data_IF_998869445270
#
_entry.id   IF_998869445270
#
_cell.length_a   1.000
_cell.length_b   1.000
_cell.length_c   1.000
_cell.angle_alpha   90.00
_cell.angle_beta   90.00
_cell.angle_gamma   90.00
#
_symmetry.space_group_name_H-M   'P 1'
#
loop_
_entity.id
_entity.type
_entity.pdbx_description
1 polymer ?
#
# COMPACT_ATOMS: atom_id res chain seq x y z
N UNK A 1 -10.83 25.83 -27.09
CA UNK A 1 -10.84 24.48 -27.97
C UNK A 1 -9.19 25.11 -28.77
N UNK A 2 -9.54 26.61 -29.09
CA UNK A 2 -8.07 26.80 -29.86
C UNK A 2 -7.84 26.36 -31.04
N UNK A 3 -8.31 25.51 -31.70
CA UNK A 3 -8.11 24.49 -33.15
C UNK A 3 -7.87 25.36 -34.06
N UNK A 4 -8.74 26.50 -33.90
CA UNK A 4 -8.52 27.49 -35.39
C UNK A 4 -8.84 28.66 -34.76
N UNK A 5 -8.00 29.97 -35.41
CA UNK A 5 -8.66 31.17 -35.02
C UNK A 5 -8.52 32.00 -36.36
N UNK A 6 -9.89 32.19 -36.15
CA UNK A 6 -10.56 33.36 -37.45
C UNK A 6 -9.55 34.62 -37.35
N UNK A 7 -9.26 35.00 -38.89
CA UNK A 7 -8.10 35.96 -38.75
C UNK A 7 -8.75 37.16 -39.97
N UNK A 8 -10.39 36.54 -40.95
CA UNK A 8 -11.33 37.57 -41.28
C UNK A 8 -12.33 36.74 -41.76
N UNK A 9 -13.59 37.51 -41.24
CA UNK A 9 -14.71 36.54 -41.77
C UNK A 9 -14.97 36.04 -42.47
N UNK A 10 -15.12 34.75 -42.02
CA UNK A 10 -14.78 33.63 -43.28
C UNK A 10 -13.45 32.78 -43.98
N UNK A 11 -12.49 33.24 -43.03
CA UNK A 11 -10.80 32.51 -43.37
C UNK A 11 -10.19 32.85 -41.72
N UNK A 12 -10.00 31.55 -41.99
CA UNK A 12 -9.53 30.56 -40.70
C UNK A 12 -8.21 30.19 -40.66
N UNK A 13 -7.72 30.53 -39.44
CA UNK A 13 -6.03 29.95 -39.74
C UNK A 13 -6.12 28.24 -38.55
N UNK A 14 -5.71 27.22 -39.16
CA UNK A 14 -5.90 26.12 -38.13
C UNK A 14 -4.32 26.04 -37.15
N UNK A 15 -4.52 25.94 -36.15
CA UNK A 15 -3.73 25.82 -34.75
C UNK A 15 -2.56 24.87 -35.40
N UNK A 16 -1.25 25.31 -35.75
CA UNK A 16 -0.53 24.32 -35.21
C UNK A 16 -0.32 22.67 -34.13
N UNK A 17 -0.65 23.77 -33.00
CA UNK A 17 -0.86 22.33 -32.00
C UNK A 17 -2.34 21.47 -32.22
N UNK A 18 -2.88 21.81 -33.63
CA UNK A 18 -4.04 21.43 -33.61
C UNK A 18 -3.97 19.61 -33.35
N UNK A 19 -3.47 19.25 -34.51
CA UNK A 19 -3.35 17.79 -34.32
C UNK A 19 -2.89 17.01 -33.04
N UNK A 20 -2.05 17.61 -32.33
CA UNK A 20 -1.64 16.79 -31.02
C UNK A 20 -2.75 17.42 -29.92
N UNK A 21 -3.54 18.27 -29.91
CA UNK A 21 -4.98 18.56 -29.11
C UNK A 21 -6.03 17.99 -29.75
N UNK A 22 -6.07 17.31 -31.07
CA UNK A 22 -7.63 16.04 -31.46
C UNK A 22 -6.92 14.63 -30.70
N UNK A 23 -5.44 14.89 -31.11
CA UNK A 23 -4.82 13.33 -30.41
C UNK A 23 -4.90 13.07 -29.15
N UNK A 24 -4.71 14.27 -28.26
CA UNK A 24 -5.26 13.87 -26.72
C UNK A 24 -6.96 14.03 -26.45
N UNK A 25 -7.55 14.48 -26.93
CA UNK A 25 -9.00 14.89 -26.92
C UNK A 25 -9.15 12.69 -27.47
N UNK A 26 -8.80 12.36 -28.37
CA UNK A 26 -9.33 11.43 -28.79
C UNK A 26 -9.04 9.78 -27.56
N UNK A 27 -7.69 9.96 -27.28
CA UNK A 27 -6.89 9.28 -26.20
C UNK A 27 -8.07 9.14 -25.11
N UNK A 28 -8.32 10.66 -24.29
CA UNK A 28 -8.95 10.66 -23.29
C UNK A 28 -10.44 10.22 -23.24
N UNK A 29 -10.97 10.55 -24.81
CA UNK A 29 -12.16 9.76 -25.30
C UNK A 29 -12.33 8.21 -24.89
N UNK A 30 -10.78 7.70 -25.24
CA UNK A 30 -10.78 6.47 -25.16
C UNK A 30 -10.63 5.57 -24.00
N UNK A 31 -10.06 6.17 -23.06
CA UNK A 31 -10.00 5.67 -21.63
C UNK A 31 -11.10 6.14 -20.65
N UNK A 32 -12.20 7.37 -20.85
CA UNK A 32 -13.36 7.26 -20.81
C UNK A 32 -14.19 5.99 -20.84
N UNK A 33 -14.01 5.65 -21.92
CA UNK A 33 -14.94 4.46 -22.76
C UNK A 33 -14.44 3.19 -21.85
N UNK A 34 -13.24 3.02 -21.91
CA UNK A 34 -12.77 1.92 -20.69
C UNK A 34 -13.47 2.35 -19.63
N UNK A 35 -13.06 2.91 -18.36
CA UNK A 35 -13.66 3.48 -17.54
C UNK A 35 -15.09 3.13 -17.21
N UNK A 36 -16.09 3.64 -18.35
CA UNK A 36 -17.31 3.51 -18.41
C UNK A 36 -17.90 1.94 -18.70
N UNK A 37 -17.19 1.00 -19.23
CA UNK A 37 -17.01 -0.30 -19.18
C UNK A 37 -16.37 -1.15 -18.24
N UNK A 38 -15.47 -0.55 -17.81
CA UNK A 38 -15.18 -1.36 -16.12
C UNK A 38 -16.28 -0.99 -15.05
N UNK A 39 -16.72 -0.09 -14.83
CA UNK A 39 -18.17 0.22 -14.25
C UNK A 39 -19.01 -0.69 -14.04
N UNK A 40 -19.28 -1.24 -15.75
CA UNK A 40 -20.35 -2.03 -15.79
C UNK A 40 -21.82 -1.90 -15.48
N UNK A 41 -22.89 -2.85 -15.31
CA UNK A 41 -24.32 -2.15 -14.75
C UNK A 41 -24.21 -1.95 -13.29
N UNK A 42 -23.31 -2.23 -12.64
CA UNK A 42 -23.33 -2.01 -11.24
C UNK A 42 -22.73 0.09 -11.19
N UNK A 43 -22.23 0.31 -12.16
CA UNK A 43 -21.40 1.87 -12.14
C UNK A 43 -22.48 2.81 -12.16
N UNK A 44 -23.85 2.50 -12.34
CA UNK A 44 -24.98 3.27 -13.12
C UNK A 44 -24.70 4.52 -13.82
N UNK A 45 -25.58 5.43 -14.45
CA UNK A 45 -25.65 6.00 -15.15
C UNK A 45 -23.86 7.40 -14.52
N UNK A 46 -22.77 7.04 -14.21
CA UNK A 46 -22.10 8.01 -13.47
C UNK A 46 -21.56 9.38 -14.79
N UNK A 47 -21.88 10.60 -13.81
CA UNK A 47 -21.78 12.04 -14.41
C UNK A 47 -20.11 11.56 -15.03
N UNK A 48 -20.25 11.75 -16.26
CA UNK A 48 -18.62 12.47 -16.99
C UNK A 48 -18.09 13.04 -16.08
N UNK A 49 -18.10 13.73 -15.39
CA UNK A 49 -17.36 14.74 -14.48
C UNK A 49 -16.78 14.06 -13.53
N UNK A 50 -17.16 13.13 -13.25
CA UNK A 50 -16.85 12.19 -12.10
C UNK A 50 -15.59 11.92 -12.45
N UNK A 51 -15.04 11.63 -13.71
CA UNK A 51 -13.64 10.96 -14.12
C UNK A 51 -12.97 11.59 -14.24
N UNK A 52 -11.64 11.14 -13.06
CA UNK A 52 -10.48 11.73 -13.54
C UNK A 52 -9.13 10.48 -13.64
N UNK A 53 -8.83 11.54 -14.84
CA UNK A 53 -7.34 10.35 -15.40
C UNK A 53 -6.08 10.68 -14.62
N UNK A 54 -5.03 10.24 -14.39
CA UNK A 54 -3.87 10.83 -13.65
C UNK A 54 -2.96 9.32 -14.41
N UNK A 55 -1.78 10.52 -15.40
CA UNK A 55 -0.78 9.93 -16.22
C UNK A 55 0.15 9.66 -15.25
N UNK A 56 0.23 9.43 -13.82
CA UNK A 56 1.39 9.33 -13.10
C UNK A 56 0.37 8.86 -11.26
N UNK A 57 1.25 8.73 -10.51
CA UNK A 57 1.00 8.89 -8.92
C UNK A 57 -0.25 10.08 -8.41
N UNK A 58 -1.19 9.80 -8.25
CA UNK A 58 -2.28 10.42 -7.65
C UNK A 58 -1.53 11.72 -6.66
N UNK A 59 -2.27 13.35 -6.18
CA UNK A 59 -2.10 13.69 -5.44
C UNK A 59 -1.83 13.81 -4.10
N UNK A 60 -3.19 13.20 -4.19
CA UNK A 60 -4.16 12.68 -2.82
C UNK A 60 -4.54 11.60 -2.98
N UNK A 61 -4.46 10.92 -2.23
CA UNK A 61 -4.80 9.56 -1.64
C UNK A 61 -6.42 9.11 -2.15
N UNK A 62 -6.62 8.34 -3.45
CA UNK A 62 -7.75 7.53 -3.52
C UNK A 62 -7.89 6.38 -2.45
N UNK A 63 -8.73 6.54 -2.35
CA UNK A 63 -9.28 5.05 -1.47
C UNK A 63 -10.60 4.31 -2.30
N UNK A 64 -10.86 3.04 -2.76
CA UNK A 64 -11.90 2.71 -3.42
C UNK A 64 -11.68 1.30 -4.36
N UNK A 65 -12.67 0.95 -4.72
CA UNK A 65 -12.75 -0.52 -5.27
C UNK A 65 -12.01 -0.71 -6.91
N UNK A 66 -11.14 -1.52 -7.05
CA UNK A 66 -10.68 -1.90 -8.30
C UNK A 66 -11.64 -2.54 -8.61
N UNK A 67 -11.93 -1.61 -10.37
CA UNK A 67 -13.31 -2.44 -10.90
C UNK A 67 -12.38 -2.59 -12.42
N UNK A 68 -11.17 -2.53 -12.86
CA UNK A 68 -10.59 -2.59 -14.01
C UNK A 68 -9.20 -3.10 -13.66
N UNK A 69 -8.25 -3.80 -14.14
CA UNK A 69 -6.34 -3.72 -14.21
C UNK A 69 -6.08 -4.26 -15.45
N UNK A 70 -4.98 -3.43 -16.28
CA UNK A 70 -4.95 -4.25 -17.44
C UNK A 70 -3.44 -3.36 -17.45
N UNK A 71 -2.37 -4.09 -18.39
CA UNK A 71 -1.33 -3.60 -19.06
C UNK A 71 -1.91 -2.19 -19.93
N UNK A 72 -0.44 -1.11 -19.60
CA UNK A 72 -0.22 0.09 -20.01
C UNK A 72 0.39 0.34 -21.83
N UNK A 73 1.48 -0.67 -21.52
CA UNK A 73 2.49 -0.46 -22.60
C UNK A 73 2.56 -1.65 -23.55
N UNK A 74 3.26 -1.66 -24.25
CA UNK A 74 3.01 -2.79 -25.34
C UNK A 74 4.37 -3.62 -24.71
N UNK A 75 5.41 -2.90 -23.63
CA UNK A 75 6.69 -3.91 -23.13
C UNK A 75 6.18 -4.72 -22.15
N UNK A 76 4.91 -3.96 -21.65
CA UNK A 76 4.30 -5.42 -20.69
C UNK A 76 4.66 -4.75 -19.08
N UNK A 77 5.29 -4.17 -18.70
CA UNK A 77 6.12 -3.25 -17.13
C UNK A 77 5.21 -2.70 -17.06
N UNK A 78 3.97 -2.19 -16.99
CA UNK A 78 3.20 -1.16 -16.12
C UNK A 78 1.79 -1.72 -16.48
N UNK A 79 1.06 -1.64 -15.56
CA UNK A 79 -0.31 -2.01 -15.54
C UNK A 79 -1.41 -0.05 -15.18
N UNK A 80 -1.98 -0.11 -15.50
CA UNK A 80 -3.52 0.58 -15.73
C UNK A 80 -4.54 0.21 -14.60
N UNK A 81 -4.82 1.05 -13.63
CA UNK A 81 -5.87 0.32 -13.20
C UNK A 81 -7.13 1.86 -13.26
N UNK A 82 -8.35 1.25 -13.22
CA UNK A 82 -9.17 1.75 -12.34
C UNK A 82 -10.05 1.47 -11.23
N UNK A 83 -10.07 2.62 -10.53
CA UNK A 83 -10.87 2.71 -8.98
C UNK A 83 -11.89 3.49 -9.06
N UNK A 84 -12.73 2.42 -8.30
CA UNK A 84 -14.53 3.34 -8.41
C UNK A 84 -14.25 3.75 -6.90
N UNK A 85 -13.76 5.08 -6.52
CA UNK A 85 -13.29 6.46 -5.28
C UNK A 85 -14.45 6.24 -4.23
N UNK A 86 -14.10 5.77 -3.10
CA UNK A 86 -15.27 6.13 -2.19
C UNK A 86 -15.76 7.87 -2.20
N UNK A 87 -14.78 8.56 -3.27
CA UNK A 87 -15.42 10.22 -2.68
C UNK A 87 -16.50 10.24 -4.41
N UNK A 88 -16.50 9.16 -5.00
CA UNK A 88 -18.03 9.06 -5.71
C UNK A 88 -17.36 9.52 -7.14
N UNK A 89 -16.12 9.65 -7.33
CA UNK A 89 -15.40 9.45 -8.67
C UNK A 89 -14.75 7.87 -9.29
N UNK A 90 -14.42 7.79 -10.85
CA UNK A 90 -13.89 7.17 -10.84
C UNK A 90 -12.27 7.63 -11.15
N UNK A 91 -11.54 6.47 -11.11
CA UNK A 91 -10.22 6.99 -11.40
C UNK A 91 -9.76 6.09 -12.16
N UNK A 92 -8.68 7.10 -13.16
CA UNK A 92 -7.94 5.64 -13.58
C UNK A 92 -6.55 6.15 -13.92
N UNK A 93 -5.40 5.09 -13.25
CA UNK A 93 -4.48 5.58 -13.23
C UNK A 93 -3.60 4.31 -13.84
N UNK A 94 -2.62 5.64 -14.65
CA UNK A 94 -1.38 4.44 -15.59
C UNK A 94 -0.16 4.28 -14.88
N UNK A 95 0.88 4.14 -15.41
CA UNK A 95 1.99 3.55 -14.99
C UNK A 95 2.55 2.62 -13.61
N UNK A 96 1.48 2.04 -13.63
CA UNK A 96 1.87 1.32 -11.90
C UNK A 96 2.77 0.06 -12.12
N UNK A 97 3.80 -0.17 -11.50
CA UNK A 97 4.65 -1.31 -11.57
C UNK A 97 3.63 -2.50 -11.39
N UNK A 98 3.83 -3.61 -11.75
CA UNK A 98 3.44 -5.01 -11.92
C UNK A 98 3.88 -5.36 -10.04
N UNK A 99 4.52 -5.63 -9.40
CA UNK A 99 4.86 -6.06 -8.65
C UNK A 99 4.04 -4.86 -7.42
N UNK A 100 3.64 -4.20 -7.63
CA UNK A 100 2.94 -3.41 -6.48
C UNK A 100 1.38 -3.42 -6.39
N UNK A 101 1.04 -3.76 -8.19
CA UNK A 101 -0.38 -4.23 -7.67
C UNK A 101 -0.54 -5.68 -7.54
N UNK A 102 0.46 -6.21 -7.10
CA UNK A 102 0.25 -8.31 -7.53
C UNK A 102 -0.46 -9.06 -6.54
N UNK A 103 -0.78 -8.04 -5.45
CA UNK A 103 -1.66 -8.42 -4.24
C UNK A 103 -3.25 -8.09 -4.24
N UNK A 104 -3.01 -6.57 -5.30
CA UNK A 104 -5.16 -6.23 -5.44
C UNK A 104 -5.29 -7.30 -6.88
N UNK A 105 -6.59 -7.37 -6.96
CA UNK A 105 -7.26 -8.18 -7.44
C UNK A 105 -9.02 -6.61 -7.56
N UNK A 106 -9.37 -7.46 -9.03
CA UNK A 106 -10.71 -6.38 -9.12
C UNK A 106 -11.50 -7.07 -8.37
N UNK A 107 -12.33 -6.21 -7.37
CA UNK A 107 -13.18 -5.98 -6.46
C UNK A 107 -12.57 -6.09 -5.05
N UNK A 108 -11.68 -6.11 -4.82
CA UNK A 108 -10.41 -5.34 -3.85
C UNK A 108 -9.77 -3.84 -3.33
N UNK A 109 -10.65 -3.80 -2.20
CA UNK A 109 -10.39 -1.95 -1.83
C UNK A 109 -9.07 -1.80 -1.29
N UNK A 110 -8.65 -0.85 -2.13
CA UNK A 110 -7.29 -0.41 -2.22
C UNK A 110 -7.24 0.78 -1.83
N UNK A 111 -6.15 1.47 -1.83
CA UNK A 111 -5.61 3.00 -1.23
C UNK A 111 -4.86 3.25 -2.48
N UNK A 112 -4.66 4.14 -3.38
CA UNK A 112 -3.49 4.79 -4.15
C UNK A 112 -3.25 5.86 -3.84
N UNK A 113 -1.72 6.06 -3.98
CA UNK A 113 -1.35 7.75 -3.22
C UNK A 113 0.08 8.46 -4.12
N UNK A 114 0.32 9.55 -3.73
CA UNK A 114 1.80 9.86 -3.74
C UNK A 114 2.61 9.52 -3.54
N UNK A 115 4.06 9.12 -4.47
CA UNK A 115 4.94 8.25 -4.45
C UNK A 115 5.10 7.84 -3.17
N UNK A 116 5.48 6.65 -2.55
CA UNK A 116 5.77 6.35 -1.43
C UNK A 116 7.36 7.05 -1.28
N UNK A 117 8.14 8.07 -1.08
CA UNK A 117 9.40 8.09 -0.77
C UNK A 117 9.84 7.67 0.57
N UNK A 118 9.87 6.32 0.70
CA UNK A 118 10.08 5.65 1.91
C UNK A 118 11.76 5.86 2.40
N UNK A 119 11.67 7.62 3.22
CA UNK A 119 12.28 7.80 4.06
C UNK A 119 14.17 7.14 3.64
N UNK A 120 14.89 7.67 3.00
CA UNK A 120 16.23 6.54 2.65
C UNK A 120 16.92 6.02 3.74
N UNK A 121 17.36 4.85 4.42
CA UNK A 121 18.30 4.61 5.52
C UNK A 121 19.65 5.81 5.50
N UNK A 122 19.81 6.15 4.22
CA UNK A 122 21.43 7.01 3.87
C UNK A 122 20.49 8.13 4.63
N UNK A 123 19.18 8.67 4.72
CA UNK A 123 18.81 9.99 4.95
C UNK A 123 19.19 10.04 6.48
N UNK A 124 18.25 9.02 7.01
CA UNK A 124 18.26 8.70 8.78
C UNK A 124 19.78 8.98 9.09
N UNK A 125 20.77 7.93 8.55
CA UNK A 125 21.79 8.22 8.93
C UNK A 125 22.94 9.26 9.01
N UNK A 126 22.21 10.12 7.95
CA UNK A 126 23.17 11.46 7.48
C UNK A 126 22.53 12.67 9.11
N UNK A 127 21.38 12.11 9.08
CA UNK A 127 20.51 12.92 10.32
C UNK A 127 21.04 12.59 12.01
N UNK A 128 21.26 11.25 12.03
CA UNK A 128 21.75 10.72 12.90
C UNK A 128 22.99 11.01 13.48
N UNK A 129 24.19 10.78 12.30
CA UNK A 129 25.69 11.66 12.66
C UNK A 129 25.85 12.66 12.58
N UNK A 130 25.00 13.90 12.13
CA UNK A 130 24.94 15.35 12.15
C UNK A 130 25.03 15.88 13.08
N UNK A 131 26.16 16.63 13.47
CA UNK A 131 25.61 17.76 15.08
C UNK A 131 26.00 19.17 14.71
N UNK A 132 24.74 20.03 15.45
CA UNK A 132 23.99 20.98 15.23
C UNK A 132 23.78 21.24 13.77
N UNK A 133 23.38 20.71 12.90
CA UNK A 133 22.71 20.75 11.58
C UNK A 133 23.75 20.58 10.60
N UNK A 134 25.50 20.11 10.76
CA UNK A 134 26.43 19.63 10.36
C UNK A 134 26.69 18.32 10.18
N UNK A 135 26.67 18.03 8.97
CA UNK A 135 27.36 16.44 8.49
C UNK A 135 28.92 16.47 8.10
N UNK A 136 29.55 15.18 8.55
CA UNK A 136 30.85 15.30 8.39
C UNK A 136 31.15 13.49 7.87
N UNK A 137 31.82 13.71 7.03
CA UNK A 137 32.00 12.60 6.35
C UNK A 137 33.53 11.85 6.80
N UNK A 138 34.43 12.69 7.20
CA UNK A 138 35.31 11.76 8.14
C UNK A 138 34.95 11.43 9.72
N UNK A 139 33.86 12.06 10.48
CA UNK A 139 33.59 11.39 11.58
C UNK A 139 32.88 10.20 11.22
N UNK A 140 31.61 10.56 10.32
CA UNK A 140 30.78 8.95 9.71
C UNK A 140 32.19 7.81 9.54
N UNK A 141 33.09 8.32 8.72
CA UNK A 141 34.29 7.08 8.31
C UNK A 141 34.65 6.68 9.45
N UNK A 142 35.49 7.58 10.60
CA UNK A 142 35.74 7.22 12.31
C UNK A 142 34.95 5.80 12.69
N UNK A 143 33.17 6.80 12.79
CA UNK A 143 32.34 5.93 13.11
C UNK A 143 32.07 4.65 13.13
N UNK A 144 31.58 4.42 11.71
CA UNK A 144 31.86 3.24 10.70
C UNK A 144 32.69 2.00 11.18
N UNK A 145 33.99 2.75 11.04
CA UNK A 145 35.32 1.32 11.49
C UNK A 145 35.20 1.54 12.58
N UNK A 146 34.54 2.29 14.02
CA UNK A 146 34.43 1.71 14.85
C UNK A 146 33.44 1.35 15.68
N UNK A 147 32.18 1.29 14.65
CA UNK A 147 30.98 -0.18 14.90
C UNK A 147 31.03 -1.33 14.26
N UNK A 148 32.02 -1.31 13.16
CA UNK A 148 32.16 -2.55 12.35
C UNK A 148 31.22 -3.31 11.45
N UNK A 149 30.05 -2.16 11.59
CA UNK A 149 28.85 -2.76 10.49
C UNK A 149 28.61 -2.31 9.12
N UNK A 150 29.81 -2.40 8.65
CA UNK A 150 30.01 -2.30 6.76
C UNK A 150 30.08 -3.86 5.85
N UNK A 151 29.09 -4.34 5.50
CA UNK A 151 29.37 -5.64 4.89
C UNK A 151 30.36 -5.79 3.76
N UNK A 152 31.39 -6.01 3.91
CA UNK A 152 32.40 -6.29 3.09
C UNK A 152 33.75 -5.72 2.98
N UNK A 153 33.43 -5.01 4.43
CA UNK A 153 34.60 -3.86 4.73
C UNK A 153 34.80 -2.58 4.20
N UNK A 154 34.35 -2.46 3.09
CA UNK A 154 34.87 -1.09 2.48
C UNK A 154 33.70 0.20 3.03
N UNK A 155 34.64 0.51 3.64
CA UNK A 155 33.98 1.85 4.45
C UNK A 155 34.72 3.04 3.79
N UNK A 156 34.82 3.29 3.26
CA UNK A 156 34.93 4.59 2.29
C UNK A 156 34.21 4.30 1.23
N UNK A 157 33.61 3.59 0.77
CA UNK A 157 32.65 3.22 -0.45
C UNK A 157 31.05 3.54 0.21
N UNK A 158 30.84 3.02 1.41
CA UNK A 158 29.81 3.29 2.33
C UNK A 158 29.91 4.71 2.69
N UNK A 159 30.87 5.52 3.15
CA UNK A 159 30.43 6.69 3.17
C UNK A 159 30.25 7.80 1.71
N UNK A 160 31.21 7.65 0.97
CA UNK A 160 31.29 7.95 -0.27
C UNK A 160 29.78 7.55 -1.36
N UNK A 161 28.57 6.78 -0.49
CA UNK A 161 27.34 6.58 -1.05
C UNK A 161 26.53 7.67 -0.67
N UNK A 162 26.78 8.36 0.49
CA UNK A 162 25.89 8.68 1.16
C UNK A 162 26.35 10.99 1.33
N UNK A 163 28.13 10.32 1.05
CA UNK A 163 28.59 12.18 -0.16
C UNK A 163 27.42 12.34 -1.47
N UNK A 164 27.39 11.17 -2.36
CA UNK A 164 26.79 10.72 -3.19
C UNK A 164 25.49 11.21 -2.78
N UNK A 165 24.57 10.93 -2.26
CA UNK A 165 23.33 11.39 -1.41
C UNK A 165 23.32 13.00 -1.22
N UNK A 166 24.50 13.43 -0.62
CA UNK A 166 24.24 14.65 -1.09
C UNK A 166 24.74 15.35 -1.21
N UNK A 167 25.33 15.11 -2.29
CA UNK A 167 25.50 16.23 -3.86
C UNK A 167 24.02 16.11 -4.18
N UNK A 168 23.28 14.98 -4.42
CA UNK A 168 22.12 14.55 -5.04
C UNK A 168 21.13 15.96 -4.27
N UNK A 169 21.05 15.98 -3.14
CA UNK A 169 19.94 16.39 -2.66
C UNK A 169 20.73 18.05 -2.78
N UNK A 170 21.71 18.64 -3.06
CA UNK A 170 22.99 20.11 -2.79
C UNK A 170 22.06 20.48 -4.41
N UNK A 171 21.93 19.72 -5.18
CA UNK A 171 21.67 20.04 -6.59
C UNK A 171 19.95 19.89 -6.47
N UNK A 172 19.72 19.44 -5.79
CA UNK A 172 18.32 20.08 -5.11
C UNK A 172 17.67 21.38 -4.33
N UNK A 173 19.06 21.96 -3.90
CA UNK A 173 18.83 23.04 -3.10
C UNK A 173 18.65 22.63 -1.41
N UNK A 174 18.54 21.47 -1.54
CA UNK A 174 17.93 20.94 -0.11
C UNK A 174 18.96 20.96 1.01
N UNK A 175 20.43 20.66 0.98
CA UNK A 175 21.56 21.03 1.69
C UNK A 175 22.69 21.54 1.33
N UNK A 176 22.95 22.51 1.86
CA UNK A 176 24.20 23.25 1.40
C UNK A 176 25.64 22.46 2.03
N UNK A 177 26.64 22.75 0.94
CA UNK A 177 28.25 22.10 0.86
C UNK A 177 28.90 23.66 1.52
N UNK A 178 29.17 22.97 2.64
CA UNK A 178 30.44 24.09 3.48
C UNK A 178 31.57 24.03 2.57
N UNK A 179 31.94 22.68 2.74
CA UNK A 179 33.63 22.53 2.12
C UNK A 179 34.01 21.03 2.02
N UNK A 180 34.89 20.82 2.03
CA UNK A 180 35.04 19.05 1.21
C UNK A 180 34.56 17.89 2.48
N UNK A 181 34.90 18.53 3.65
CA UNK A 181 33.77 17.78 5.00
C UNK A 181 33.03 18.66 5.84
N UNK A 182 32.01 19.05 5.29
CA UNK A 182 31.32 19.98 6.10
C UNK A 182 30.03 19.86 4.88
N UNK A 183 28.64 20.03 5.62
CA UNK A 183 27.61 19.36 4.82
C UNK A 183 26.80 20.15 6.08
N UNK A 184 25.63 21.64 5.29
CA UNK A 184 25.01 21.46 6.31
C UNK A 184 23.83 21.12 5.76
N UNK A 185 22.71 20.96 6.73
CA UNK A 185 21.50 19.89 6.49
C UNK A 185 20.85 20.71 7.64
N UNK A 186 19.42 20.36 6.82
CA UNK A 186 18.28 20.85 7.66
C UNK A 186 17.71 19.53 8.54
N UNK A 187 17.10 20.05 9.79
CA UNK A 187 16.44 19.15 10.66
C UNK A 187 15.17 18.44 10.47
N UNK A 188 14.63 18.66 9.51
CA UNK A 188 13.41 18.03 8.51
C UNK A 188 13.81 17.61 7.22
N UNK A 189 15.79 17.20 7.45
CA UNK A 189 16.47 16.59 6.31
C UNK A 189 15.44 15.27 5.76
N UNK A 190 14.93 14.65 6.57
CA UNK A 190 14.26 12.92 6.13
C UNK A 190 13.11 13.64 5.27
N UNK A 191 12.10 14.46 5.92
CA UNK A 191 11.39 14.62 5.89
C UNK A 191 11.07 15.68 3.77
N UNK A 192 12.19 16.54 3.69
CA UNK A 192 12.20 16.86 2.53
C UNK A 192 12.71 16.50 1.62
N UNK A 193 14.09 15.23 2.03
CA UNK A 193 14.59 14.69 1.08
C UNK A 193 13.97 13.23 0.49
N UNK A 194 12.61 12.81 1.46
CA UNK A 194 11.42 12.01 0.84
C UNK A 194 10.45 12.65 -0.26
N UNK A 195 10.34 13.85 0.25
CA UNK A 195 9.38 14.64 -0.54
C UNK A 195 10.09 14.87 -1.83
N UNK A 196 11.83 15.03 -1.99
CA UNK A 196 12.31 15.16 -3.44
C UNK A 196 12.30 13.84 -4.43
N UNK A 197 12.44 12.61 -3.51
CA UNK A 197 12.22 11.49 -3.89
C UNK A 197 11.00 10.45 -4.41
N UNK A 198 10.03 11.53 -4.20
CA UNK A 198 8.58 11.36 -4.41
C UNK A 198 8.39 11.89 -5.59
N UNK A 199 8.77 13.28 -6.31
CA UNK A 199 9.24 14.04 -6.98
C UNK A 199 9.77 13.09 -8.17
N UNK A 200 11.08 12.40 -8.08
CA UNK A 200 11.54 11.62 -8.80
C UNK A 200 10.88 10.02 -9.30
N UNK A 201 10.34 9.66 -7.97
CA UNK A 201 9.47 8.14 -8.57
C UNK A 201 8.40 8.45 -8.56
N UNK A 202 8.11 8.20 -9.84
CA UNK A 202 6.63 8.67 -10.43
C UNK A 202 5.76 7.91 -9.99
N UNK A 203 5.88 6.40 -9.52
CA UNK A 203 4.93 5.43 -9.21
C UNK A 203 3.80 5.94 -8.36
N UNK A 204 2.85 5.39 -8.13
CA UNK A 204 1.66 5.86 -7.11
C UNK A 204 2.36 4.60 -6.17
N UNK A 205 1.86 4.83 -5.08
CA UNK A 205 2.06 4.28 -3.85
C UNK A 205 0.84 3.66 -3.80
N UNK A 206 1.07 1.85 -3.44
CA UNK A 206 -0.15 0.94 -3.81
C UNK A 206 -0.58 0.19 -2.49
N UNK A 207 -1.60 0.15 -1.59
CA UNK A 207 -1.83 -0.76 -0.47
C UNK A 207 -3.31 -1.32 -0.69
N UNK A 208 -3.26 -2.48 -0.17
CA UNK A 208 -4.36 -3.42 -0.47
C UNK A 208 -5.03 -2.75 0.99
N UNK A 209 -6.19 -2.33 1.19
CA UNK A 209 -6.84 -2.25 2.42
C UNK A 209 -8.14 -3.40 2.72
N UNK A 210 -8.56 -3.92 1.49
CA UNK A 210 -8.89 -5.59 2.15
C UNK A 210 -8.82 -6.43 0.55
N UNK A 211 -8.75 -7.57 0.63
CA UNK A 211 -8.48 -8.29 -0.86
C UNK A 211 -9.96 -8.77 -0.89
N UNK A 212 -10.48 -8.97 -0.26
CA UNK A 212 -12.40 -8.88 -0.14
C UNK A 212 -12.89 -8.34 -0.87
N UNK A 213 -13.67 -8.60 -1.86
CA UNK A 213 -15.23 -7.99 -2.20
C UNK A 213 -15.92 -6.99 -1.41
N UNK A 214 -16.30 -5.90 -1.37
CA UNK A 214 -17.97 -5.05 -0.48
C UNK A 214 -18.25 -6.09 -0.19
N UNK A 215 -19.34 -6.67 -1.10
CA UNK A 215 -20.49 -7.55 -0.49
C UNK A 215 -20.07 -8.57 0.43
N UNK A 216 -18.73 -9.53 0.20
CA UNK A 216 -18.41 -10.59 0.83
C UNK A 216 -18.00 -9.88 2.26
N UNK A 217 -17.53 -8.66 2.24
CA UNK A 217 -17.50 -8.33 3.62
C UNK A 217 -18.42 -8.18 4.61
N UNK A 218 -19.67 -8.11 4.31
CA UNK A 218 -20.59 -7.92 4.42
C UNK A 218 -21.19 -8.72 5.84
N UNK A 219 -21.11 -10.29 5.28
CA UNK A 219 -21.17 -11.46 5.63
C UNK A 219 -20.12 -12.16 6.43
N UNK A 220 -19.01 -11.86 6.52
CA UNK A 220 -17.88 -12.26 7.05
C UNK A 220 -17.72 -12.82 8.39
N UNK A 221 -17.08 -13.79 8.73
CA UNK A 221 -16.81 -13.59 9.85
C UNK A 221 -15.53 -13.51 10.69
N UNK A 222 -15.28 -12.75 9.65
CA UNK A 222 -13.69 -12.52 9.91
C UNK A 222 -13.66 -10.89 9.65
N UNK A 223 -12.58 -10.07 10.84
CA UNK A 223 -12.24 -8.58 10.79
C UNK A 223 -12.19 -8.14 9.59
N UNK A 224 -12.95 -7.82 8.93
CA UNK A 224 -12.76 -6.84 7.44
C UNK A 224 -12.58 -5.07 8.04
N UNK A 225 -12.84 -4.46 6.71
CA UNK A 225 -12.27 -2.97 5.86
C UNK A 225 -13.43 -2.26 6.67
N UNK A 226 -14.46 -2.89 6.73
CA UNK A 226 -15.67 -2.16 7.05
C UNK A 226 -15.63 -1.92 8.68
N UNK A 227 -15.12 -3.07 9.17
CA UNK A 227 -15.15 -3.18 10.69
C UNK A 227 -14.20 -1.79 10.93
N UNK A 228 -13.02 -1.67 10.51
CA UNK A 228 -12.04 -0.99 11.00
C UNK A 228 -12.53 0.60 10.67
N UNK A 229 -13.40 0.88 9.75
CA UNK A 229 -14.07 2.24 9.47
C UNK A 229 -15.49 2.05 10.15
N UNK A 230 -16.04 1.21 10.64
CA UNK A 230 -17.18 1.36 11.53
C UNK A 230 -17.05 1.50 13.41
N UNK A 231 -15.52 0.80 13.48
CA UNK A 231 -14.81 1.45 14.98
C UNK A 231 -14.40 2.98 15.06
N UNK A 232 -13.55 3.49 13.80
CA UNK A 232 -13.31 4.85 13.99
C UNK A 232 -14.38 6.03 13.48
N UNK A 233 -15.49 5.41 12.99
CA UNK A 233 -16.26 6.32 12.68
C UNK A 233 -16.00 6.97 10.89
N UNK A 234 -15.37 6.80 10.49
CA UNK A 234 -15.01 7.36 9.25
C UNK A 234 -15.98 7.35 8.04
N UNK A 235 -16.86 7.88 8.16
CA UNK A 235 -18.02 8.50 7.16
C UNK A 235 -17.92 9.63 6.33
N UNK A 236 -17.19 10.61 6.77
CA UNK A 236 -17.22 12.04 6.14
C UNK A 236 -16.29 11.76 4.97
N UNK A 237 -15.84 11.39 4.55
CA UNK A 237 -15.03 11.28 2.80
C UNK A 237 -16.14 10.36 1.79
N UNK A 238 -17.28 9.85 2.34
CA UNK A 238 -18.07 8.83 1.46
C UNK A 238 -18.40 9.61 0.93
N UNK A 239 -18.57 9.38 -0.16
CA UNK A 239 -19.64 10.31 -1.13
C UNK A 239 -21.27 9.82 -1.30
N UNK A 240 -22.30 10.48 -1.36
CA UNK A 240 -23.53 10.28 -1.07
C UNK A 240 -24.12 9.58 -2.61
N UNK A 241 -23.15 9.26 -3.27
CA UNK A 241 -23.10 8.60 -4.84
C UNK A 241 -22.41 7.54 -4.92
N UNK A 242 -22.27 6.33 -6.29
CA UNK A 242 -21.95 5.87 -6.09
C UNK A 242 -20.90 4.44 -5.05
N UNK A 243 -19.81 4.66 -5.40
CA UNK A 243 -18.97 3.66 -4.24
C UNK A 243 -19.36 3.80 -2.77
N UNK A 244 -18.56 5.28 -2.73
CA UNK A 244 -19.19 5.99 -1.44
C UNK A 244 -20.42 5.64 -0.67
N UNK A 245 -21.51 5.50 -1.46
CA UNK A 245 -22.99 5.07 -1.06
C UNK A 245 -23.06 3.55 -0.67
N UNK A 246 -22.53 3.12 -1.80
CA UNK A 246 -22.36 1.61 -1.39
C UNK A 246 -21.93 1.23 -0.46
N UNK A 247 -20.61 1.92 0.15
CA UNK A 247 -19.62 1.54 1.06
C UNK A 247 -20.98 1.95 2.70
N UNK A 248 -21.44 3.21 2.40
CA UNK A 248 -22.18 3.57 3.49
C UNK A 248 -23.28 2.86 4.64
N UNK A 249 -24.01 1.64 2.88
CA UNK A 249 -25.11 0.63 3.01
C UNK A 249 -24.07 -0.67 3.21
N UNK A 250 -23.34 -0.68 3.22
CA UNK A 250 -22.41 -2.21 3.29
C UNK A 250 -22.58 -1.92 5.00
N UNK A 251 -21.89 -0.54 5.64
CA UNK A 251 -21.33 -0.39 6.80
C UNK A 251 -23.03 -0.68 7.51
N UNK A 252 -23.65 -0.06 7.22
CA UNK A 252 -25.21 -0.50 8.05
C UNK A 252 -25.46 -1.71 7.69
N UNK A 253 -25.41 -2.51 6.65
CA UNK A 253 -25.88 -3.79 7.03
C UNK A 253 -24.93 -4.35 7.79
N UNK A 254 -23.46 -4.59 7.71
CA UNK A 254 -22.47 -5.07 8.51
C UNK A 254 -22.77 -4.95 9.79
N UNK A 255 -23.48 -3.36 10.49
CA UNK A 255 -23.79 -3.51 11.64
C UNK A 255 -25.08 -3.90 12.32
N UNK A 256 -25.67 -4.82 11.33
CA UNK A 256 -26.85 -5.56 11.64
C UNK A 256 -25.94 -6.89 12.00
N UNK A 257 -25.58 -7.10 11.10
CA UNK A 257 -24.76 -8.17 11.31
C UNK A 257 -23.83 -8.78 12.37
N UNK A 258 -23.02 -7.66 12.84
CA UNK A 258 -22.52 -7.73 14.29
C UNK A 258 -23.91 -7.72 15.23
N UNK A 259 -24.64 -7.18 15.17
CA UNK A 259 -25.89 -7.32 16.12
C UNK A 259 -26.45 -8.54 15.96
N UNK A 260 -26.78 -9.36 14.85
CA UNK A 260 -27.22 -10.60 14.90
C UNK A 260 -26.23 -11.44 15.47
N UNK A 261 -25.45 -11.33 15.50
CA UNK A 261 -24.03 -12.42 15.83
C UNK A 261 -23.41 -11.76 17.28
N UNK A 262 -24.28 -11.18 17.99
CA UNK A 262 -23.88 -10.80 19.30
C UNK A 262 -22.72 -10.42 19.52
N UNK A 263 -21.96 -9.38 18.38
CA UNK A 263 -20.26 -8.62 18.53
C UNK A 263 -20.62 -7.20 18.58
N UNK A 264 -21.89 -6.81 18.54
CA UNK A 264 -22.58 -5.52 19.14
C UNK A 264 -24.24 -5.81 19.51
N UNK A 265 -23.75 -4.51 19.96
CA UNK A 265 -25.55 -4.25 21.02
C UNK A 265 -26.29 -2.53 20.46
N UNK A 266 -27.43 -2.62 20.18
CA UNK A 266 -27.98 -1.54 19.78
C UNK A 266 -28.50 -0.71 21.49
N UNK A 267 -27.99 0.46 21.82
CA UNK A 267 -28.57 1.27 22.71
C UNK A 267 -30.37 1.81 22.30
N UNK A 268 -30.84 2.32 23.70
CA UNK A 268 -32.48 2.78 23.25
C UNK A 268 -32.11 4.52 22.44
N UNK A 269 -31.12 4.79 22.45
CA UNK A 269 -30.72 6.16 21.20
C UNK A 269 -30.21 5.46 19.86
N UNK A 270 -30.39 4.32 19.81
CA UNK A 270 -30.01 4.24 18.21
C UNK A 270 -27.83 4.19 18.13
N UNK A 271 -27.73 4.65 19.10
CA UNK A 271 -26.21 3.77 19.10
C UNK A 271 -25.89 2.72 19.18
N UNK A 272 -25.25 1.79 17.91
CA UNK A 272 -24.47 0.98 18.64
C UNK A 272 -23.03 0.53 19.22
N UNK A 273 -22.81 -0.13 20.08
CA UNK A 273 -21.59 -0.19 20.94
C UNK A 273 -20.86 -1.44 20.51
N UNK A 274 -19.88 -1.82 19.93
CA UNK A 274 -18.87 -3.00 19.25
C UNK A 274 -18.27 -3.60 20.90
N UNK A 275 -17.99 -4.91 20.38
CA UNK A 275 -17.68 -5.46 21.45
C UNK A 275 -16.19 -4.79 22.10
N UNK A 276 -15.69 -4.85 22.74
CA UNK A 276 -13.97 -4.86 22.99
C UNK A 276 -12.99 -5.74 22.45
N UNK A 277 -12.46 -4.71 22.06
CA UNK A 277 -11.35 -6.30 21.13
C UNK A 277 -11.65 -6.86 20.09
N UNK A 278 -13.10 -6.38 19.40
CA UNK A 278 -14.10 -6.83 18.09
C UNK A 278 -13.17 -7.57 17.02
N UNK A 279 -12.22 -6.62 16.44
CA UNK A 279 -11.11 -7.33 15.24
C UNK A 279 -10.28 -8.36 15.70
N UNK A 280 -9.72 -8.10 16.86
CA UNK A 280 -9.36 -9.43 17.61
C UNK A 280 -10.09 -10.59 17.73
N UNK A 281 -11.10 -10.55 18.29
CA UNK A 281 -12.59 -12.09 18.32
C UNK A 281 -12.45 -12.55 16.75
N UNK A 282 -13.02 -11.38 15.09
CA UNK A 282 -13.28 -11.90 14.06
C UNK A 282 -12.30 -12.61 13.99
N UNK A 283 -10.83 -11.96 13.91
CA UNK A 283 -9.36 -12.43 13.45
C UNK A 283 -9.54 -13.59 13.87
N UNK A 284 -9.61 -13.99 15.21
CA UNK A 284 -9.40 -15.45 15.72
C UNK A 284 -10.79 -16.68 15.31
N UNK A 285 -11.67 -15.59 15.00
CA UNK A 285 -12.65 -16.77 15.04
C UNK A 285 -12.65 -17.30 13.35
N UNK A 286 -12.19 -16.15 12.20
CA UNK A 286 -11.31 -16.45 11.08
C UNK A 286 -10.50 -17.20 11.25
N UNK A 287 -9.48 -17.20 11.44
CA UNK A 287 -8.36 -17.93 11.90
C UNK A 287 -8.34 -19.28 12.07
N UNK A 288 -9.42 -19.50 13.40
CA UNK A 288 -9.71 -20.88 13.54
C UNK A 288 -11.20 -21.57 12.93
N UNK A 289 -11.90 -20.95 12.29
CA UNK A 289 -12.56 -21.70 10.73
C UNK A 289 -11.45 -22.36 9.96
N UNK A 290 -10.94 -21.09 9.17
CA UNK A 290 -9.73 -21.33 7.68
C UNK A 290 -8.83 -22.21 7.76
N UNK A 291 -8.22 -22.49 9.21
CA UNK A 291 -7.51 -23.66 9.69
C UNK A 291 -8.09 -25.05 9.55
N UNK A 292 -9.14 -24.78 10.71
CA UNK A 292 -10.35 -26.03 10.46
C UNK A 292 -10.44 -26.84 8.97
N UNK A 293 -10.62 -25.83 8.10
CA UNK A 293 -11.18 -26.27 6.79
C UNK A 293 -9.76 -26.37 6.14
N UNK A 294 -8.07 -25.44 5.99
CA UNK A 294 -7.40 -26.38 5.46
C UNK A 294 -6.54 -27.33 6.20
N UNK A 295 -6.87 -27.83 7.33
CA UNK A 295 -6.46 -29.24 8.32
C UNK A 295 -7.02 -30.07 7.41
N UNK A 296 -8.41 -30.34 7.00
CA UNK A 296 -8.91 -31.25 6.07
C UNK A 296 -8.43 -31.62 4.57
N UNK A 297 -8.06 -30.27 4.35
CA UNK A 297 -7.59 -30.42 2.58
C UNK A 297 -6.04 -30.37 2.54
N UNK A 298 -5.41 -30.47 3.74
CA UNK A 298 -3.70 -30.75 3.98
C UNK A 298 -4.08 -32.08 4.37
N UNK A 299 -4.25 -32.72 5.32
CA UNK A 299 -4.05 -33.89 5.92
C UNK A 299 -3.49 -33.30 7.23
N UNK A 300 -3.02 -31.82 7.63
CA UNK A 300 -2.48 -31.81 8.68
C UNK A 300 -3.08 -31.02 9.86
N UNK A 301 -3.04 -31.28 11.15
CA UNK A 301 -3.98 -30.54 11.79
C UNK A 301 -3.50 -29.14 12.02
N UNK A 302 -4.41 -28.02 12.51
CA UNK A 302 -4.50 -27.13 12.31
C UNK A 302 -3.77 -26.79 14.02
N UNK A 303 -3.20 -25.89 14.46
CA UNK A 303 -3.10 -25.57 15.57
C UNK A 303 -3.22 -23.59 16.09
N UNK A 304 -4.10 -23.46 16.30
CA UNK A 304 -3.85 -21.53 16.24
C UNK A 304 -3.01 -21.28 17.43
N UNK A 305 -2.38 -20.11 16.89
CA UNK A 305 -1.03 -19.74 17.97
C UNK A 305 -2.32 -18.00 18.65
N UNK A 306 -1.34 -18.68 19.82
CA UNK A 306 -1.99 -17.37 20.75
C UNK A 306 -1.30 -16.19 21.20
N UNK A 307 -1.46 -14.98 21.18
CA UNK A 307 -0.56 -13.83 21.13
C UNK A 307 0.42 -14.34 22.57
N UNK A 308 1.91 -13.36 22.41
CA UNK A 308 2.70 -13.93 23.22
C UNK A 308 3.53 -15.18 23.08
N UNK A 309 3.06 -16.05 21.95
CA UNK A 309 3.42 -17.74 22.11
C UNK A 309 4.46 -17.25 21.10
N UNK A 310 5.44 -18.62 21.10
CA UNK A 310 6.67 -18.41 20.22
C UNK A 310 5.95 -19.66 18.76
N UNK A 311 6.37 -19.14 17.50
CA UNK A 311 5.86 -19.66 16.13
C UNK A 311 7.52 -20.23 16.05
N UNK A 312 7.71 -21.76 15.42
CA UNK A 312 8.66 -21.64 14.63
C UNK A 312 8.05 -23.09 13.43
N UNK A 313 8.63 -22.90 12.59
CA UNK A 313 8.41 -24.14 11.70
C UNK A 313 8.39 -23.82 10.26
N UNK A 314 8.95 -24.41 8.89
CA UNK A 314 8.73 -24.24 7.71
C UNK A 314 7.63 -23.35 7.41
N UNK A 315 8.41 -22.38 6.62
CA UNK A 315 7.34 -21.22 6.12
C UNK A 315 6.77 -21.88 4.65
N UNK A 316 5.51 -22.29 4.48
CA UNK A 316 5.15 -23.26 2.94
C UNK A 316 4.52 -22.52 2.21
N UNK A 317 3.50 -21.32 2.52
CA UNK A 317 3.24 -20.11 1.75
C UNK A 317 2.30 -19.07 2.29
N UNK A 318 1.26 -18.37 1.94
CA UNK A 318 0.27 -17.56 3.00
C UNK A 318 -1.11 -17.91 1.95
N UNK A 319 -1.90 -17.66 2.92
CA UNK A 319 -3.78 -17.43 2.93
C UNK A 319 -3.41 -16.09 2.87
N UNK A 320 -4.59 -15.29 2.08
CA UNK A 320 -5.58 -14.53 1.89
C UNK A 320 -6.79 -14.36 2.86
N UNK A 321 -6.76 -13.38 4.12
CA UNK A 321 -8.10 -13.99 4.69
C UNK A 321 -8.66 -12.25 4.18
N UNK A 322 -10.00 -12.24 5.21
CA UNK A 322 -10.74 -10.95 5.44
C UNK A 322 -9.88 -10.14 6.02
N UNK A 323 -9.21 -10.54 7.33
CA UNK A 323 -8.51 -10.03 8.48
C UNK A 323 -6.92 -9.86 7.70
N UNK A 324 -6.63 -10.22 6.82
CA UNK A 324 -5.07 -9.67 6.18
C UNK A 324 -4.52 -11.37 5.35
N UNK A 325 -3.42 -10.91 4.98
CA UNK A 325 -2.68 -12.12 4.67
C UNK A 325 -1.72 -12.61 5.50
N UNK A 326 -1.80 -13.99 6.10
CA UNK A 326 -1.09 -15.12 7.03
C UNK A 326 -0.48 -15.91 5.97
N UNK A 327 0.77 -16.03 7.25
CA UNK A 327 1.99 -16.74 6.73
C UNK A 327 1.12 -18.81 7.00
N UNK A 328 1.39 -19.44 6.32
CA UNK A 328 1.23 -20.89 6.50
C UNK A 328 2.62 -21.43 7.36
N UNK A 329 2.93 -21.24 8.54
CA UNK A 329 4.14 -22.29 9.21
C UNK A 329 3.67 -23.74 9.18
N UNK A 330 3.99 -24.64 8.93
CA UNK A 330 3.66 -26.46 9.25
C UNK A 330 5.39 -26.62 9.77
N UNK A 331 4.89 -27.69 10.56
CA UNK A 331 5.67 -28.32 11.62
C UNK A 331 5.04 -29.77 11.28
N UNK A 332 6.11 -30.99 11.57
CA UNK A 332 6.16 -32.36 11.48
C UNK A 332 4.57 -32.77 11.51
N UNK A 333 3.79 -32.02 12.62
CA UNK A 333 2.40 -32.88 13.03
C UNK A 333 1.77 -32.30 12.99
N UNK A 334 1.87 -30.80 12.68
CA UNK A 334 0.47 -29.37 12.85
C UNK A 334 1.30 -28.34 11.70
N UNK A 335 -0.05 -27.39 11.35
CA UNK A 335 0.29 -25.84 10.97
C UNK A 335 -0.18 -24.90 11.69
N UNK A 336 0.42 -23.78 12.20
CA UNK A 336 -0.78 -22.88 12.33
C UNK A 336 -0.60 -21.34 10.95
N UNK A 337 -1.42 -20.40 11.21
CA UNK A 337 -1.57 -19.23 10.66
C UNK A 337 -1.44 -17.70 11.46
N UNK A 338 -0.33 -17.33 10.98
CA UNK A 338 0.08 -16.46 11.46
C UNK A 338 0.13 -15.30 10.64
N UNK A 339 0.18 -14.15 11.59
CA UNK A 339 -0.02 -13.07 10.26
C UNK A 339 1.71 -12.29 9.31
N UNK A 340 1.27 -12.25 8.50
CA UNK A 340 2.60 -12.30 7.46
C UNK A 340 2.79 -10.80 7.61
N UNK A 341 4.08 -10.92 7.17
CA UNK A 341 5.26 -9.77 6.81
C UNK A 341 5.92 -9.99 5.62
N UNK A 342 6.25 -8.68 5.10
CA UNK A 342 7.57 -8.86 3.75
C UNK A 342 9.06 -9.40 3.97
N UNK A 343 9.26 -9.48 5.15
CA UNK A 343 10.90 -10.01 5.84
C UNK A 343 10.66 -11.42 5.92
N UNK A 344 9.99 -12.25 5.60
CA UNK A 344 9.79 -13.33 4.52
C UNK A 344 9.49 -14.24 3.76
N UNK A 345 9.55 -13.20 3.13
CA UNK A 345 9.40 -13.58 2.02
C UNK A 345 9.95 -14.51 1.08
N UNK A 346 11.48 -14.06 1.31
CA UNK A 346 12.96 -14.42 1.34
C UNK A 346 13.29 -16.06 1.67
N UNK A 347 12.25 -16.19 2.56
CA UNK A 347 12.10 -17.47 3.75
C UNK A 347 11.14 -18.59 2.76
N UNK A 348 10.45 -18.52 2.18
CA UNK A 348 9.78 -19.81 1.42
C UNK A 348 9.97 -20.51 1.22
N UNK A 349 9.76 -22.22 2.03
CA UNK A 349 10.60 -23.14 2.12
C UNK A 349 11.64 -23.16 3.18
N UNK A 350 11.97 -22.64 3.68
CA UNK A 350 12.59 -22.15 5.01
C UNK A 350 12.29 -22.21 6.51
N UNK A 351 13.16 -22.73 7.25
CA UNK A 351 12.55 -22.68 8.66
C UNK A 351 12.59 -21.09 9.20
N UNK A 352 11.37 -20.93 9.56
CA UNK A 352 11.53 -19.49 10.05
C UNK A 352 10.85 -19.52 12.15
N UNK A 353 11.26 -18.69 12.10
CA UNK A 353 10.76 -18.35 14.01
C UNK A 353 10.06 -16.93 14.17
N UNK A 354 9.51 -16.63 14.99
CA UNK A 354 8.84 -15.58 15.65
C UNK A 354 7.71 -15.36 16.65
N UNK A 355 7.56 -14.11 17.53
CA UNK A 355 6.57 -14.55 18.19
C UNK A 355 5.54 -13.72 17.94
N UNK A 356 4.43 -14.29 18.13
CA UNK A 356 3.25 -13.24 17.96
C UNK A 356 3.01 -12.12 18.86
N UNK A 357 2.70 -10.98 18.50
CA UNK A 357 2.03 -9.87 19.11
C UNK A 357 1.30 -9.45 18.28
N UNK A 358 -0.12 -8.81 19.47
CA UNK A 358 -1.06 -8.04 18.98
C UNK A 358 -1.80 -7.50 17.97
N UNK A 359 -1.74 -9.38 16.82
CA UNK A 359 -1.89 -9.28 15.15
C UNK A 359 -1.41 -9.11 14.79
N UNK A 360 0.25 -8.86 15.42
CA UNK A 360 1.42 -9.54 14.29
C UNK A 360 2.22 -10.14 14.47
N UNK A 361 3.62 -10.60 14.16
CA UNK A 361 4.71 -11.42 14.01
C UNK A 361 5.94 -10.10 14.11
N UNK A 362 6.79 -10.68 15.34
CA UNK A 362 8.08 -10.22 15.13
C UNK A 362 9.11 -11.77 15.58
N UNK A 363 9.37 -11.26 13.36
CA UNK A 363 9.99 -12.40 12.99
C UNK A 363 11.61 -12.69 13.56
N UNK A 364 12.47 -13.36 14.10
CA UNK A 364 13.77 -13.64 14.37
C UNK A 364 14.40 -14.55 13.63
N UNK A 365 14.71 -13.90 12.38
CA UNK A 365 15.58 -14.39 11.14
C UNK A 365 17.16 -14.75 11.72
N UNK A 366 17.26 -16.14 11.88
CA UNK A 366 18.63 -16.16 12.61
C UNK A 366 19.51 -16.92 11.13
N UNK A 367 20.82 -15.94 10.90
CA UNK A 367 22.26 -16.84 10.38
C UNK A 367 22.20 -18.12 10.79
N UNK A 368 21.71 -19.06 10.00
CA UNK A 368 22.66 -20.39 10.27
C UNK A 368 24.13 -19.75 10.87
N UNK A 369 24.75 -20.31 11.29
CA UNK A 369 25.87 -20.81 11.57
C UNK A 369 26.12 -22.04 11.43
N UNK A 370 26.76 -22.47 10.14
CA UNK A 370 27.86 -24.03 9.87
C UNK A 370 27.99 -23.77 11.28
N UNK A 371 27.65 -25.04 11.96
CA UNK A 371 28.78 -25.87 12.71
C UNK A 371 29.38 -26.64 11.57
N UNK A 372 30.28 -26.63 11.15
CA UNK A 372 31.36 -27.83 10.99
C UNK A 372 32.00 -28.62 11.30
N UNK A 373 31.65 -29.42 11.96
CA UNK A 373 32.33 -30.57 12.99
C UNK A 373 33.70 -31.30 11.50
#
# INVERSE_FOLDING_TARGET
MGLATEHAPGVWELSKDMEPALRELGERGDIIRTMQKALGPQGGERDPMSFQIHDGAPETPIVGRVVDKHLSDELGENLTVVVDGIDGRTHHIAGIALERLEDARIGSVVQLGPAEAAARPSDRTITAIAKDGIYRPSRHLEQAKFEGRVPGGDYEGYVDAHVRRLEALRRAGIVERIDADQWRIPDDLVSRAAAHDAGRDSQASVRVLSPVDLNKQIGSDGATWLDRRLIHGETADLAPTGFGQQVREAMDQRREHHIEQGDATRSRDSRVFYRRNLLAILREREVAGVGSDMALSKGLPFRAATDGESVSGKFTGTVHLSSGKFAVVEKSHEFTLVPWRPIIDRQLGREVMGIVQGGSVLWQLGRQRGLER
#
